data_IF_116073114412
#
_entry.id   IF_116073114412
#
_cell.length_a   1.000
_cell.length_b   1.000
_cell.length_c   1.000
_cell.angle_alpha   90.00
_cell.angle_beta   90.00
_cell.angle_gamma   90.00
#
_symmetry.space_group_name_H-M   'P 1'
#
loop_
_entity.id
_entity.type
_entity.pdbx_description
1 polymer ?
#
# COMPACT_ATOMS: atom_id res chain seq x y z
N UNK A 1 -25.40 14.51 11.97
CA UNK A 1 -25.42 12.94 11.01
C UNK A 1 -23.92 12.30 12.15
N UNK A 2 -24.37 11.41 13.17
CA UNK A 2 -23.55 10.82 14.14
C UNK A 2 -22.65 9.93 12.36
N UNK A 3 -21.69 9.97 12.87
CA UNK A 3 -20.69 8.74 11.95
C UNK A 3 -20.57 7.93 13.01
N UNK A 4 -20.27 6.26 12.17
CA UNK A 4 -20.49 5.43 12.92
C UNK A 4 -19.05 4.91 13.71
N UNK A 5 -19.35 4.70 15.45
CA UNK A 5 -18.17 4.73 15.55
C UNK A 5 -16.95 3.48 15.77
N UNK A 6 -15.72 3.82 16.15
CA UNK A 6 -14.97 2.81 15.50
C UNK A 6 -15.35 1.51 15.97
N UNK A 7 -15.61 1.19 17.12
CA UNK A 7 -16.46 0.44 18.21
C UNK A 7 -17.46 -0.84 16.82
N UNK A 8 -18.24 0.30 16.45
CA UNK A 8 -19.48 -0.30 15.43
C UNK A 8 -18.61 -1.20 14.16
N UNK A 9 -17.39 -0.76 13.54
CA UNK A 9 -16.91 -0.95 11.92
C UNK A 9 -16.17 -2.57 12.37
N UNK A 10 -15.00 -2.19 13.88
CA UNK A 10 -14.85 -3.40 13.93
C UNK A 10 -13.42 -3.30 13.53
N UNK A 11 -11.95 -4.24 13.56
CA UNK A 11 -10.79 -4.02 13.09
C UNK A 11 -10.41 -4.78 11.23
N UNK A 12 -11.67 -5.26 11.28
CA UNK A 12 -11.66 -5.73 9.61
C UNK A 12 -11.34 -4.40 8.36
N UNK A 13 -10.62 -4.93 7.80
CA UNK A 13 -10.09 -3.81 6.82
C UNK A 13 -11.02 -4.09 5.37
N UNK A 14 -12.40 -4.75 5.21
CA UNK A 14 -13.77 -4.47 4.46
C UNK A 14 -14.81 -5.40 5.66
N UNK A 15 -15.82 -4.13 5.39
CA UNK A 15 -16.81 -4.13 6.08
C UNK A 15 -18.26 -4.16 5.00
N UNK A 16 -18.93 -5.20 5.08
CA UNK A 16 -19.81 -5.13 3.74
C UNK A 16 -20.75 -4.49 4.64
N UNK A 17 -21.65 -3.35 3.99
CA UNK A 17 -23.23 -2.90 4.43
C UNK A 17 -23.52 -3.67 5.57
N UNK A 18 -22.81 -2.96 6.91
CA UNK A 18 -23.45 -3.00 8.27
C UNK A 18 -24.34 -1.71 8.66
N UNK A 19 -25.65 -1.80 8.68
CA UNK A 19 -26.18 -0.75 8.45
C UNK A 19 -26.43 0.26 6.86
N UNK A 20 -26.09 -0.61 6.33
CA UNK A 20 -26.28 0.59 5.04
C UNK A 20 -24.91 1.09 4.74
N UNK A 21 -23.52 0.92 5.46
CA UNK A 21 -22.12 1.45 5.01
C UNK A 21 -21.18 0.39 4.70
N UNK A 22 -20.58 0.92 3.61
CA UNK A 22 -19.66 -0.52 3.84
C UNK A 22 -18.25 0.41 3.99
N UNK A 23 -17.04 -0.55 4.91
CA UNK A 23 -15.96 0.07 4.89
C UNK A 23 -14.97 -0.43 4.03
N UNK A 24 -13.91 -0.05 3.22
CA UNK A 24 -13.27 -0.31 2.13
C UNK A 24 -11.77 0.77 2.34
N UNK A 25 -10.90 -0.47 3.13
CA UNK A 25 -9.64 -0.05 3.33
C UNK A 25 -8.75 -0.30 1.97
N UNK A 26 -7.39 0.53 1.86
CA UNK A 26 -6.64 0.27 0.90
C UNK A 26 -6.14 -1.26 0.96
N UNK A 27 -5.63 -1.96 1.74
CA UNK A 27 -5.50 -3.42 1.38
C UNK A 27 -6.18 -4.56 1.28
N UNK A 28 -7.88 -4.13 1.52
CA UNK A 28 -9.10 -4.44 0.93
C UNK A 28 -9.20 -4.33 -0.57
N UNK A 29 -9.19 -3.32 -0.59
CA UNK A 29 -9.63 -2.58 -2.12
C UNK A 29 -7.98 -3.51 -3.60
N UNK A 30 -7.01 -3.16 -3.27
CA UNK A 30 -5.91 -3.58 -3.61
C UNK A 30 -5.70 -5.07 -3.44
N UNK A 31 -6.81 -6.15 -2.58
CA UNK A 31 -6.98 -7.88 -2.57
C UNK A 31 -7.87 -7.85 -3.58
N UNK A 32 -8.91 -7.04 -3.66
CA UNK A 32 -10.37 -7.44 -4.67
C UNK A 32 -9.51 -6.94 -6.08
N UNK A 33 -8.34 -5.91 -6.46
CA UNK A 33 -8.27 -6.18 -7.54
C UNK A 33 -7.46 -6.89 -8.33
N UNK A 34 -6.40 -7.73 -7.18
CA UNK A 34 -5.95 -8.46 -7.65
C UNK A 34 -6.77 -9.88 -7.78
N UNK A 35 -7.55 -10.27 -6.74
CA UNK A 35 -8.35 -11.67 -7.04
C UNK A 35 -9.25 -11.16 -6.18
N UNK A 36 -10.92 -11.24 -7.13
CA UNK A 36 -12.41 -11.16 -6.21
C UNK A 36 -12.50 -12.31 -5.21
N UNK A 37 -11.70 -13.95 -5.39
CA UNK A 37 -11.99 -14.86 -4.71
C UNK A 37 -11.56 -15.05 -3.72
N UNK A 38 -10.09 -14.43 -3.78
CA UNK A 38 -9.08 -14.13 -2.47
C UNK A 38 -9.52 -13.42 -1.61
N UNK A 39 -10.47 -11.86 -2.03
CA UNK A 39 -11.07 -11.33 -1.22
C UNK A 39 -12.00 -11.74 -0.30
N UNK A 40 -12.71 -12.31 -1.20
CA UNK A 40 -13.84 -13.06 -0.37
C UNK A 40 -13.57 -14.12 0.72
N UNK A 41 -12.53 -14.85 0.41
CA UNK A 41 -11.93 -15.62 0.81
C UNK A 41 -11.17 -14.99 2.82
N UNK A 42 -10.20 -13.77 2.54
CA UNK A 42 -10.21 -13.26 3.61
C UNK A 42 -11.31 -11.81 4.07
N UNK A 43 -12.11 -11.72 3.73
CA UNK A 43 -13.18 -10.83 4.12
C UNK A 43 -14.70 -11.25 4.36
N UNK A 44 -15.10 -12.27 3.68
CA UNK A 44 -16.47 -12.44 3.81
C UNK A 44 -16.47 -13.84 3.94
N UNK A 45 -15.80 -14.72 3.45
CA UNK A 45 -15.76 -16.44 3.95
C UNK A 45 -15.72 -16.45 5.46
N UNK A 46 -16.72 -17.56 6.10
CA UNK A 46 -16.20 -17.81 7.50
C UNK A 46 -15.24 -19.21 8.21
N UNK A 47 -14.05 -18.58 7.13
CA UNK A 47 -12.77 -19.29 7.39
C UNK A 47 -11.27 -18.32 8.26
N UNK A 48 -11.15 -19.56 9.18
CA UNK A 48 -9.81 -18.87 9.71
C UNK A 48 -8.75 -18.20 9.14
N UNK A 49 -8.48 -17.14 8.90
CA UNK A 49 -7.54 -16.17 8.85
C UNK A 49 -5.95 -17.30 8.88
N UNK A 50 -4.84 -17.24 8.19
CA UNK A 50 -3.88 -17.27 7.78
C UNK A 50 -3.19 -16.49 9.29
N UNK A 51 -2.58 -16.87 10.13
CA UNK A 51 -1.50 -16.16 10.73
C UNK A 51 -0.56 -15.62 9.96
N UNK A 52 0.22 -14.16 10.50
CA UNK A 52 1.33 -13.45 9.98
C UNK A 52 2.12 -14.94 9.57
N UNK A 53 2.67 -13.92 8.02
CA UNK A 53 3.49 -14.42 7.89
C UNK A 53 4.89 -13.95 8.60
N UNK A 54 6.49 -14.84 8.33
CA UNK A 54 7.39 -14.49 9.53
C UNK A 54 7.66 -12.68 8.06
N UNK A 55 7.21 -13.28 7.09
CA UNK A 55 7.93 -11.70 6.10
C UNK A 55 7.02 -10.45 6.09
N UNK A 56 5.69 -10.98 6.58
CA UNK A 56 4.81 -9.77 7.13
C UNK A 56 5.30 -9.70 8.67
N UNK A 57 5.64 -10.20 9.75
CA UNK A 57 6.54 -9.63 11.10
C UNK A 57 7.04 -8.84 10.54
N UNK A 58 8.56 -9.35 10.30
CA UNK A 58 9.66 -8.57 9.87
C UNK A 58 9.28 -7.49 9.18
N UNK A 59 8.36 -7.15 7.79
CA UNK A 59 8.12 -5.83 7.53
C UNK A 59 7.10 -5.09 8.74
N UNK A 60 6.60 -5.01 9.33
CA UNK A 60 6.23 -4.64 10.61
C UNK A 60 7.00 -3.66 11.30
N UNK A 61 8.28 -4.85 11.66
CA UNK A 61 9.35 -4.10 12.26
C UNK A 61 9.82 -3.12 11.72
N UNK A 62 10.13 -3.67 10.60
CA UNK A 62 11.20 -2.18 9.28
C UNK A 62 10.60 -0.94 9.37
N UNK A 63 8.74 -1.36 9.53
CA UNK A 63 8.29 0.10 9.42
C UNK A 63 8.68 1.21 10.41
N UNK A 64 8.30 0.19 11.86
CA UNK A 64 8.83 0.61 13.06
C UNK A 64 9.79 1.24 12.72
N UNK A 65 11.33 0.84 12.25
CA UNK A 65 12.18 1.17 12.45
C UNK A 65 12.43 2.54 11.73
N UNK A 66 11.55 2.60 10.48
CA UNK A 66 11.67 4.11 9.53
C UNK A 66 11.25 5.04 10.49
N UNK A 67 9.57 4.63 10.79
CA UNK A 67 8.96 5.47 11.33
C UNK A 67 9.63 6.64 12.95
N UNK A 68 10.71 6.05 13.19
CA UNK A 68 11.74 6.31 14.61
C UNK A 68 12.94 7.51 13.55
N UNK A 69 13.43 6.67 12.77
CA UNK A 69 14.53 7.50 11.93
C UNK A 69 13.75 8.72 11.19
N UNK A 70 12.62 8.45 10.47
CA UNK A 70 11.88 9.46 10.04
C UNK A 70 11.74 10.26 11.08
N UNK A 71 11.01 10.62 12.63
CA UNK A 71 10.95 11.23 13.57
C UNK A 71 11.93 11.80 14.03
N UNK A 72 12.99 10.77 14.32
CA UNK A 72 14.21 11.18 15.48
C UNK A 72 15.53 11.45 14.68
N UNK A 73 15.21 11.16 13.68
CA UNK A 73 16.38 11.42 12.47
C UNK A 73 17.06 9.87 11.96
N UNK A 74 18.14 9.79 11.18
CA UNK A 74 18.39 8.37 10.61
C UNK A 74 19.23 7.67 11.87
N UNK A 75 20.16 8.98 12.84
CA UNK A 75 20.92 8.24 13.98
C UNK A 75 20.51 7.21 14.57
N UNK A 76 19.14 7.78 14.95
CA UNK A 76 18.26 6.76 15.55
C UNK A 76 17.52 5.50 15.53
N UNK A 77 18.17 4.84 13.84
CA UNK A 77 17.48 3.72 13.64
C UNK A 77 18.13 2.74 14.26
N UNK A 78 19.62 2.37 14.75
CA UNK A 78 20.35 1.87 15.79
C UNK A 78 19.46 1.24 16.81
N UNK A 79 19.23 2.43 17.48
CA UNK A 79 18.01 1.87 18.95
C UNK A 79 16.24 1.16 18.37
N UNK A 80 16.38 1.95 17.37
CA UNK A 80 15.07 1.38 17.03
C UNK A 80 14.99 -0.23 16.78
N UNK A 81 16.20 -0.28 16.15
CA UNK A 81 16.57 -1.93 15.53
C UNK A 81 16.45 -2.83 16.59
N UNK A 82 17.27 -2.58 18.18
CA UNK A 82 17.54 -2.80 18.99
C UNK A 82 15.97 -2.85 19.93
N UNK A 83 15.50 -2.06 19.79
CA UNK A 83 14.11 -2.09 20.87
C UNK A 83 12.91 -2.34 19.89
N UNK A 84 12.89 -2.86 18.76
CA UNK A 84 12.08 -4.09 17.71
C UNK A 84 13.03 -5.45 17.44
N UNK A 85 13.76 -5.36 18.16
CA UNK A 85 14.41 -7.01 18.00
C UNK A 85 14.42 -7.34 16.67
N UNK A 86 14.85 -6.32 15.59
CA UNK A 86 15.79 -6.43 14.11
C UNK A 86 16.74 -7.44 14.25
N UNK A 87 17.10 -7.99 13.42
CA UNK A 87 18.50 -8.86 13.33
C UNK A 87 19.39 -7.23 12.36
N UNK A 88 20.43 -6.39 13.35
CA UNK A 88 21.28 -5.24 12.70
C UNK A 88 21.76 -5.88 11.24
N UNK A 89 21.96 -6.97 10.84
CA UNK A 89 22.61 -7.29 9.43
C UNK A 89 21.43 -7.92 8.52
N UNK A 90 20.25 -7.25 8.88
CA UNK A 90 19.12 -7.35 7.99
C UNK A 90 18.93 -6.87 6.77
N UNK A 91 18.93 -6.94 5.71
CA UNK A 91 19.27 -5.88 4.38
C UNK A 91 18.81 -4.91 4.35
N UNK A 92 17.25 -4.81 4.69
CA UNK A 92 16.40 -3.28 4.99
C UNK A 92 16.98 -2.32 5.96
N UNK A 93 17.61 -2.95 7.05
CA UNK A 93 18.31 -2.03 7.88
C UNK A 93 19.89 -1.65 7.58
N UNK A 94 20.27 -2.41 7.15
CA UNK A 94 21.83 -1.67 6.49
C UNK A 94 21.76 -0.95 5.71
N UNK A 95 20.46 -0.71 4.55
CA UNK A 95 20.34 0.09 3.46
C UNK A 95 19.23 1.50 4.45
N UNK A 96 19.11 1.32 5.59
CA UNK A 96 18.15 2.19 5.89
C UNK A 96 18.40 3.41 6.04
N UNK A 97 19.30 3.48 7.21
CA UNK A 97 19.86 4.82 7.83
C UNK A 97 20.75 5.73 6.27
N UNK A 98 21.58 5.08 5.16
CA UNK A 98 22.40 5.34 4.05
C UNK A 98 20.91 6.39 3.48
N UNK A 99 19.63 5.68 3.03
CA UNK A 99 18.49 6.33 2.62
C UNK A 99 18.27 7.69 2.60
N UNK A 100 17.69 7.06 4.08
CA UNK A 100 17.23 8.38 5.06
C UNK A 100 18.14 9.36 4.95
N UNK A 101 19.66 9.04 5.72
CA UNK A 101 20.54 10.22 5.26
C UNK A 101 20.53 11.05 3.67
N UNK A 102 20.42 10.24 2.87
CA UNK A 102 20.62 11.11 1.02
C UNK A 102 19.22 11.69 1.21
N UNK A 103 17.97 11.22 1.58
CA UNK A 103 16.70 12.15 1.19
C UNK A 103 16.64 12.96 2.22
N UNK A 104 16.81 12.92 3.37
CA UNK A 104 17.12 14.16 4.11
C UNK A 104 18.17 15.34 3.81
N UNK A 105 19.34 14.39 3.27
CA UNK A 105 20.00 15.99 2.54
C UNK A 105 19.53 16.52 1.64
N UNK A 106 18.83 15.84 0.40
CA UNK A 106 18.34 16.18 -0.82
C UNK A 106 17.27 17.11 -0.19
N UNK A 107 16.24 16.31 0.22
CA UNK A 107 15.23 17.56 0.64
C UNK A 107 15.57 18.74 1.59
N UNK A 108 16.64 18.70 2.07
CA UNK A 108 16.99 19.67 3.50
C UNK A 108 16.47 19.33 4.83
N UNK A 109 16.12 18.44 5.26
CA UNK A 109 15.56 18.15 6.49
C UNK A 109 14.50 16.99 5.91
N UNK A 110 13.51 16.87 7.12
CA UNK A 110 12.02 16.05 7.37
C UNK A 110 11.58 16.90 7.49
N UNK A 111 10.72 17.64 6.91
CA UNK A 111 9.77 18.35 7.44
C UNK A 111 8.48 17.67 7.53
N UNK A 112 7.61 16.65 8.82
CA UNK A 112 7.45 15.44 8.71
C UNK A 112 5.60 16.48 9.53
N UNK A 113 4.80 16.23 8.82
CA UNK A 113 2.97 16.49 9.04
C UNK A 113 2.93 15.14 9.39
N UNK A 114 3.01 14.04 9.32
CA UNK A 114 2.78 12.59 10.24
C UNK A 114 3.03 11.34 9.40
N UNK A 115 3.11 10.65 10.90
CA UNK A 115 3.79 9.37 10.33
C UNK A 115 2.76 8.28 10.78
N UNK A 116 2.90 7.03 10.17
CA UNK A 116 1.63 5.64 10.65
C UNK A 116 0.44 6.44 11.11
N UNK A 117 -0.10 7.30 9.79
CA UNK A 117 -1.49 7.61 10.79
C UNK A 117 -2.62 7.27 9.72
N UNK A 118 -3.67 6.62 10.87
CA UNK A 118 -5.30 6.02 10.29
C UNK A 118 -5.97 7.26 9.74
N UNK A 119 -6.38 7.66 8.28
CA UNK A 119 -7.39 8.18 7.76
C UNK A 119 -8.26 7.42 7.53
N UNK A 120 -9.69 8.29 8.18
CA UNK A 120 -10.92 7.56 7.34
C UNK A 120 -11.74 8.88 6.96
N UNK A 121 -12.40 8.74 5.75
CA UNK A 121 -13.54 9.28 5.18
C UNK A 121 -14.73 8.77 4.94
N UNK A 122 -16.10 9.41 5.63
CA UNK A 122 -17.38 9.05 5.25
C UNK A 122 -17.85 9.39 3.79
N UNK A 123 -18.37 8.55 2.85
CA UNK A 123 -18.61 9.36 1.36
C UNK A 123 -19.73 8.63 0.57
N UNK A 124 -20.82 9.37 0.44
CA UNK A 124 -22.11 9.19 -0.31
C UNK A 124 -21.47 8.83 -1.70
N UNK A 125 -21.52 7.69 -2.37
CA UNK A 125 -21.41 7.61 -3.92
C UNK A 125 -22.59 7.00 -4.60
N UNK A 126 -22.32 7.51 -5.90
CA UNK A 126 -22.78 7.36 -6.82
C UNK A 126 -22.43 5.76 -7.89
N UNK A 127 -22.99 4.76 -7.37
CA UNK A 127 -21.76 3.69 -8.35
C UNK A 127 -23.02 2.97 -9.60
N UNK A 128 -22.31 3.33 -10.56
CA UNK A 128 -22.99 2.66 -11.81
C UNK A 128 -23.82 1.16 -11.33
N UNK A 129 -24.89 1.45 -11.89
CA UNK A 129 -26.10 0.13 -11.98
C UNK A 129 -26.17 -0.30 -10.60
N UNK A 130 -25.84 0.14 -9.38
CA UNK A 130 -26.02 -0.20 -7.85
C UNK A 130 -26.63 1.01 -7.53
N UNK A 131 -26.64 2.43 -7.75
CA UNK A 131 -27.26 3.76 -7.00
C UNK A 131 -26.08 4.54 -6.23
N UNK A 132 -27.13 4.53 -4.85
CA UNK A 132 -26.12 5.57 -4.13
C UNK A 132 -26.11 4.34 -2.54
N UNK A 133 -24.65 4.15 -2.48
CA UNK A 133 -24.06 3.32 -1.41
C UNK A 133 -23.40 4.42 -0.49
N UNK A 134 -23.24 4.03 0.73
CA UNK A 134 -22.29 4.74 1.64
C UNK A 134 -21.72 4.21 1.90
N UNK A 135 -19.78 4.73 1.86
CA UNK A 135 -18.45 4.15 2.24
C UNK A 135 -17.64 4.85 2.92
N UNK A 136 -17.27 3.99 3.79
CA UNK A 136 -15.81 4.26 4.66
C UNK A 136 -14.96 4.23 4.17
N UNK A 137 -13.95 5.12 3.62
CA UNK A 137 -12.63 4.55 2.90
C UNK A 137 -11.61 4.74 3.99
N UNK A 138 -10.74 3.87 4.45
CA UNK A 138 -9.73 3.69 4.90
C UNK A 138 -8.47 3.32 4.34
N UNK A 139 -7.53 4.25 5.42
CA UNK A 139 -5.91 4.40 4.71
C UNK A 139 -5.16 4.36 6.37
N UNK A 140 -3.84 3.83 5.98
CA UNK A 140 -2.66 3.95 6.66
C UNK A 140 -1.76 4.38 5.73
N UNK A 141 -1.41 5.57 6.42
CA UNK A 141 -0.30 6.08 5.15
C UNK A 141 0.83 5.93 6.17
N UNK A 142 2.31 5.54 5.52
CA UNK A 142 3.45 5.48 6.40
C UNK A 142 3.73 6.73 7.02
N UNK A 143 3.98 7.72 5.78
CA UNK A 143 4.51 9.00 6.43
C UNK A 143 3.59 9.99 5.25
N UNK A 144 3.52 11.35 6.05
CA UNK A 144 3.34 12.69 4.74
C UNK A 144 4.63 13.62 5.28
N UNK A 145 5.26 13.60 4.21
CA UNK A 145 6.15 15.05 4.44
C UNK A 145 5.98 16.28 3.09
N UNK A 146 6.48 17.45 3.98
CA UNK A 146 6.78 18.71 2.98
C UNK A 146 7.59 18.40 1.96
N UNK A 147 7.21 18.98 0.45
CA UNK A 147 7.85 19.10 0.16
C UNK A 147 8.89 20.68 -0.12
N UNK A 148 10.26 20.59 -0.29
CA UNK A 148 11.11 22.09 -0.02
C UNK A 148 10.12 22.86 -1.11
N UNK A 149 9.74 22.77 -2.28
CA UNK A 149 9.37 23.27 -3.62
C UNK A 149 7.73 23.80 -3.25
N UNK A 150 7.51 23.47 -1.73
CA UNK A 150 6.05 22.86 -1.77
C UNK A 150 5.06 21.94 -1.84
N UNK A 151 4.06 22.03 -1.21
CA UNK A 151 3.46 20.75 -1.31
C UNK A 151 3.60 19.71 -0.37
N UNK A 152 2.46 18.69 -0.40
CA UNK A 152 3.06 17.70 0.24
C UNK A 152 3.49 16.31 -0.35
N UNK A 153 4.52 14.98 -0.25
CA UNK A 153 5.22 14.15 0.08
C UNK A 153 5.06 13.08 0.14
N UNK A 154 3.92 12.06 -0.49
CA UNK A 154 3.32 10.86 0.37
C UNK A 154 4.29 9.99 0.53
N UNK A 155 4.65 9.03 1.05
CA UNK A 155 5.52 8.16 1.49
C UNK A 155 5.14 6.82 1.59
N UNK A 156 5.38 5.82 0.80
CA UNK A 156 5.40 4.66 1.24
C UNK A 156 6.44 3.86 1.51
N UNK A 157 6.45 2.62 2.60
CA UNK A 157 7.84 1.83 2.70
C UNK A 157 7.16 0.73 2.03
N UNK A 158 8.87 -0.30 1.29
CA UNK A 158 7.92 -1.64 0.75
C UNK A 158 9.27 -2.46 1.66
N UNK A 159 9.11 -3.59 2.18
CA UNK A 159 9.66 -4.37 2.22
C UNK A 159 10.10 -5.51 1.43
N UNK A 160 11.34 -5.92 0.97
CA UNK A 160 11.22 -7.32 -0.15
C UNK A 160 11.53 -6.85 -1.76
N UNK A 161 12.19 -7.27 -2.16
CA UNK A 161 12.27 -7.10 -3.67
C UNK A 161 11.23 -6.58 -4.51
N UNK A 162 11.56 -5.03 -4.77
CA UNK A 162 10.62 -4.16 -5.82
C UNK A 162 11.21 -4.47 -7.44
N UNK A 163 10.65 -4.85 -8.25
CA UNK A 163 10.71 -5.03 -9.81
C UNK A 163 9.35 -3.53 -10.01
N UNK A 164 9.63 -3.21 -11.26
CA UNK A 164 8.65 -2.17 -11.95
C UNK A 164 7.18 -2.50 -11.98
N UNK A 165 7.05 -3.71 -12.16
CA UNK A 165 5.68 -4.38 -11.49
C UNK A 165 4.90 -3.89 -10.30
N UNK A 166 6.18 -4.06 -9.30
CA UNK A 166 5.90 -3.98 -7.89
C UNK A 166 5.82 -2.27 -7.86
N UNK A 167 6.63 -1.37 -8.11
CA UNK A 167 6.32 0.27 -8.37
C UNK A 167 5.38 0.19 -8.95
N UNK A 168 4.87 0.19 -9.63
CA UNK A 168 2.93 -0.07 -10.70
C UNK A 168 1.99 -0.08 -9.48
N UNK A 169 2.01 -1.63 -8.97
CA UNK A 169 1.09 -1.18 -7.43
C UNK A 169 1.02 -0.16 -6.60
N UNK A 170 2.27 -0.41 -5.94
CA UNK A 170 2.60 0.69 -5.01
C UNK A 170 1.96 2.40 -5.25
N UNK A 171 3.00 2.60 -6.52
CA UNK A 171 1.95 3.68 -7.02
C UNK A 171 0.17 4.09 -7.19
N UNK A 172 -0.56 2.95 -7.20
CA UNK A 172 -1.95 2.55 -7.07
C UNK A 172 -1.81 3.04 -5.71
N UNK A 173 -1.48 2.22 -5.05
CA UNK A 173 -1.89 2.47 -3.14
C UNK A 173 -1.58 3.90 -2.75
N UNK A 174 -0.61 4.77 -3.58
CA UNK A 174 -0.50 6.16 -3.18
C UNK A 174 -1.77 7.23 -3.95
N UNK A 175 -2.06 6.79 -4.86
CA UNK A 175 -3.30 7.29 -5.56
C UNK A 175 -4.44 7.37 -4.65
N UNK A 176 -4.59 5.93 -4.03
CA UNK A 176 -6.03 5.59 -3.04
C UNK A 176 -5.62 6.44 -2.21
N UNK A 177 -4.51 6.70 -1.45
CA UNK A 177 -4.27 7.84 0.04
C UNK A 177 -4.61 9.03 -0.07
N UNK A 178 -3.90 9.31 -1.87
CA UNK A 178 -4.05 10.91 -2.38
C UNK A 178 -5.56 10.87 -2.43
N UNK A 179 -6.46 10.08 -3.25
CA UNK A 179 -7.43 10.33 -3.15
C UNK A 179 -8.21 10.62 -1.81
N UNK A 180 -7.87 10.06 -0.47
CA UNK A 180 -8.91 10.05 0.96
C UNK A 180 -8.31 11.58 1.29
N UNK A 181 -6.74 11.59 1.06
CA UNK A 181 -6.78 13.55 1.49
C UNK A 181 -7.03 14.15 1.33
N UNK A 182 -6.83 14.05 -0.11
CA UNK A 182 -7.73 15.22 -1.38
C UNK A 182 -9.72 15.51 -0.72
N UNK A 183 -9.72 14.06 -0.30
CA UNK A 183 -11.54 14.40 -0.19
C UNK A 183 -11.70 14.63 1.56
N UNK A 184 -10.30 14.76 2.42
CA UNK A 184 -10.35 15.39 3.61
C UNK A 184 -10.59 16.94 3.17
N UNK A 185 -9.69 17.56 2.26
CA UNK A 185 -10.00 19.07 1.90
C UNK A 185 -8.91 20.07 2.67
N UNK A 186 -7.90 19.09 4.00
CA UNK A 186 -7.09 20.21 5.30
C UNK A 186 -6.06 19.80 4.70
N UNK A 187 -5.69 19.22 3.72
CA UNK A 187 -4.30 19.43 3.66
C UNK A 187 -4.11 19.46 2.29
N UNK A 188 -2.89 20.38 2.11
CA UNK A 188 -1.94 21.21 1.15
C UNK A 188 -2.20 19.71 -0.31
N UNK A 189 -1.82 20.47 -1.55
CA UNK A 189 -2.01 19.61 -2.63
C UNK A 189 -0.64 18.49 -2.57
N UNK A 190 -0.92 17.11 -2.63
CA UNK A 190 -0.08 16.47 -2.81
C UNK A 190 0.76 16.13 -4.18
N UNK A 191 2.08 16.50 -4.20
CA UNK A 191 2.89 17.19 -5.30
C UNK A 191 3.62 15.99 -5.83
N UNK A 192 4.21 14.84 -4.90
CA UNK A 192 4.66 13.97 -4.85
C UNK A 192 4.57 12.64 -4.23
N UNK A 193 5.25 11.57 -5.13
CA UNK A 193 5.10 10.42 -4.38
C UNK A 193 6.59 10.04 -4.04
N UNK A 194 6.67 9.37 -2.52
CA UNK A 194 7.91 8.80 -2.19
C UNK A 194 7.77 7.75 -2.14
N UNK A 195 9.22 6.15 -2.44
CA UNK A 195 8.87 5.10 -2.30
C UNK A 195 10.13 4.57 -1.57
N UNK A 196 9.95 3.86 -0.67
CA UNK A 196 11.61 3.53 -0.06
C UNK A 196 11.44 1.99 0.12
N UNK A 197 12.26 1.45 -0.62
CA UNK A 197 12.19 0.08 -0.48
C UNK A 197 14.24 -0.42 -0.13
N UNK A 198 14.05 -0.29 1.26
CA UNK A 198 15.58 -0.47 1.95
C UNK A 198 16.47 -1.78 1.74
N UNK A 199 15.69 -2.54 1.83
CA UNK A 199 15.93 -4.37 1.12
C UNK A 199 16.07 -4.72 -0.03
N UNK A 200 15.75 -3.73 -1.09
CA UNK A 200 15.91 -3.75 -2.66
C UNK A 200 17.04 -4.40 -3.25
N UNK A 201 17.38 -5.26 -3.82
CA UNK A 201 18.50 -5.91 -4.44
C UNK A 201 18.46 -5.59 -5.82
N UNK A 202 19.67 -4.49 -6.14
CA UNK A 202 19.95 -4.06 -7.46
C UNK A 202 20.80 -5.01 -8.30
N UNK A 203 20.23 -6.45 -8.78
CA UNK A 203 20.43 -7.11 -9.94
C UNK A 203 20.25 -6.12 -11.14
N UNK A 204 21.76 -5.64 -12.25
CA UNK A 204 21.71 -4.74 -12.81
C UNK A 204 21.12 -6.15 -14.60
N UNK A 205 20.00 -5.95 -14.44
CA UNK A 205 18.57 -6.51 -15.17
C UNK A 205 18.52 -5.26 -16.47
N UNK A 206 17.26 -5.87 -16.74
CA UNK A 206 16.66 -4.91 -18.01
C UNK A 206 15.39 -4.21 -17.05
N UNK A 207 14.97 -4.71 -15.97
CA UNK A 207 14.00 -3.80 -14.87
C UNK A 207 14.92 -3.01 -14.28
N UNK A 208 16.26 -3.23 -14.05
CA UNK A 208 16.64 -2.13 -12.79
C UNK A 208 17.14 -1.21 -13.96
N UNK A 209 17.87 -1.37 -15.29
CA UNK A 209 17.68 -0.09 -16.13
C UNK A 209 16.51 0.50 -16.44
N UNK A 210 15.44 0.24 -16.90
CA UNK A 210 14.21 0.50 -16.67
C UNK A 210 13.69 1.85 -15.55
N UNK A 211 14.02 0.96 -14.13
CA UNK A 211 13.65 2.13 -12.75
C UNK A 211 14.87 2.69 -13.02
N UNK A 212 16.09 3.26 -13.12
CA UNK A 212 17.33 3.93 -13.72
C UNK A 212 16.39 5.37 -14.47
N UNK A 213 16.86 4.65 -15.88
CA UNK A 213 16.04 5.46 -16.43
C UNK A 213 14.83 6.47 -16.41
N UNK A 214 13.98 5.68 -15.98
CA UNK A 214 12.89 6.72 -15.57
C UNK A 214 13.06 7.88 -14.75
N UNK A 215 14.46 7.68 -13.75
CA UNK A 215 14.89 8.64 -12.99
C UNK A 215 15.10 10.05 -13.75
N UNK A 216 15.44 10.04 -14.81
CA UNK A 216 15.68 11.14 -16.15
C UNK A 216 14.34 11.63 -16.66
N UNK A 217 13.04 11.47 -15.43
CA UNK A 217 12.00 12.80 -15.99
C UNK A 217 11.71 13.22 -15.32
N UNK A 218 12.39 13.89 -14.33
CA UNK A 218 12.15 14.60 -13.03
C UNK A 218 11.57 13.87 -11.68
N UNK A 219 12.19 12.91 -11.56
CA UNK A 219 12.73 12.00 -10.59
C UNK A 219 13.65 12.51 -9.81
N UNK A 220 13.65 12.05 -8.46
CA UNK A 220 14.92 11.49 -7.77
C UNK A 220 14.93 10.89 -7.28
N UNK A 221 16.26 9.88 -7.17
CA UNK A 221 16.36 8.78 -7.08
C UNK A 221 17.82 8.58 -6.42
N UNK A 222 17.25 7.75 -4.96
CA UNK A 222 18.67 7.28 -4.11
C UNK A 222 19.00 6.09 -3.97
N UNK A 223 20.06 5.54 -3.98
CA UNK A 223 20.52 4.04 -3.37
C UNK A 223 21.29 3.97 -2.23
N UNK A 224 21.20 2.69 -1.59
CA UNK A 224 21.16 2.65 -0.21
C UNK A 224 22.76 2.06 -0.72
N UNK A 225 24.18 1.65 0.87
CA UNK A 225 24.94 1.58 0.82
C UNK A 225 25.15 0.09 0.27
N UNK A 226 24.67 -0.65 0.33
CA UNK A 226 24.70 -2.40 -0.44
C UNK A 226 23.61 -2.53 -0.95
N UNK A 227 22.38 -2.28 -0.39
CA UNK A 227 20.71 -2.55 -0.88
C UNK A 227 20.10 -1.66 -1.02
N UNK A 228 18.69 -1.45 -1.55
CA UNK A 228 18.01 -0.65 -1.47
C UNK A 228 18.05 0.48 -2.03
N UNK A 229 16.76 1.41 -2.55
CA UNK A 229 16.08 2.22 -3.40
C UNK A 229 15.55 3.12 -2.89
N UNK A 230 15.46 4.52 -3.03
CA UNK A 230 14.35 5.43 -3.14
C UNK A 230 14.32 5.97 -4.31
N UNK A 231 12.89 6.26 -4.33
CA UNK A 231 12.18 6.87 -5.99
C UNK A 231 11.61 8.56 -5.64
N UNK A 232 11.46 8.94 -5.83
CA UNK A 232 10.94 10.11 -5.52
C UNK A 232 10.29 10.82 -6.63
N UNK A 233 9.05 10.96 -7.20
CA UNK A 233 8.29 11.02 -8.12
C UNK A 233 7.46 12.27 -7.92
N UNK A 234 7.48 13.28 -9.48
CA UNK A 234 5.64 14.05 -9.17
C UNK A 234 4.75 13.16 -9.49
N UNK A 235 3.49 13.88 -8.68
CA UNK A 235 2.52 13.08 -9.07
C UNK A 235 1.41 13.25 -10.45
N UNK A 236 1.66 12.45 -11.13
CA UNK A 236 1.60 12.37 -12.62
C UNK A 236 -0.50 12.57 -13.08
N UNK A 237 -0.55 13.12 -13.90
CA UNK A 237 -2.34 12.78 -13.92
C UNK A 237 -3.06 11.77 -14.76
N UNK A 238 -1.52 11.30 -15.37
CA UNK A 238 -1.84 9.88 -16.26
C UNK A 238 -2.27 8.41 -14.80
N UNK A 239 -1.12 8.65 -14.23
CA UNK A 239 -1.67 7.64 -12.66
C UNK A 239 -2.41 7.84 -12.26
N UNK A 240 -3.02 9.01 -11.86
CA UNK A 240 -4.17 9.57 -10.81
C UNK A 240 -5.77 9.00 -11.84
N UNK A 241 -5.92 9.16 -13.33
CA UNK A 241 -6.86 9.10 -14.14
C UNK A 241 -7.34 7.53 -14.28
N UNK A 242 -5.57 6.68 -14.40
CA UNK A 242 -5.93 5.43 -14.76
C UNK A 242 -6.57 4.63 -13.20
N UNK A 243 -5.67 5.34 -12.17
CA UNK A 243 -6.31 4.84 -10.43
C UNK A 243 -8.18 5.14 -10.65
N UNK A 244 -8.55 6.24 -10.64
CA UNK A 244 -9.98 6.84 -11.19
C UNK A 244 -10.69 6.02 -12.11
N UNK A 245 -10.40 5.49 -12.95
CA UNK A 245 -11.02 4.48 -14.14
C UNK A 245 -11.28 3.47 -13.37
N UNK A 246 -10.35 2.37 -12.99
CA UNK A 246 -10.14 1.18 -12.11
C UNK A 246 -10.72 1.38 -11.37
N UNK A 247 -11.03 2.60 -10.12
CA UNK A 247 -11.74 2.79 -9.09
C UNK A 247 -13.54 2.43 -9.69
N UNK A 248 -13.76 3.46 -10.77
CA UNK A 248 -15.22 3.06 -11.08
C UNK A 248 -15.40 1.85 -11.81
N UNK A 249 -14.37 1.48 -12.28
CA UNK A 249 -15.05 0.42 -13.06
C UNK A 249 -15.02 -0.98 -12.14
N UNK A 250 -13.97 -1.00 -11.09
CA UNK A 250 -14.36 -1.97 -9.73
C UNK A 250 -15.43 -1.90 -8.88
N UNK A 251 -15.61 -0.69 -8.21
CA UNK A 251 -16.52 -0.51 -7.41
C UNK A 251 -18.02 -1.32 -8.18
N UNK A 252 -18.65 -0.76 -8.98
CA UNK A 252 -19.88 -1.80 -9.40
C UNK A 252 -19.74 -3.37 -9.22
N UNK A 253 -18.60 -4.03 -9.44
CA UNK A 253 -18.68 -5.69 -9.22
C UNK A 253 -18.25 -5.39 -7.83
N UNK A 254 -17.93 -4.93 -7.42
CA UNK A 254 -17.87 -5.16 -5.68
C UNK A 254 -18.61 -4.86 -5.13
N UNK A 255 -19.72 -4.26 -5.28
CA UNK A 255 -21.00 -4.28 -4.55
C UNK A 255 -22.15 -5.02 -4.88
N UNK A 256 -21.65 -5.48 -6.71
CA UNK A 256 -23.01 -6.67 -6.95
C UNK A 256 -22.17 -8.28 -6.77
N UNK A 257 -21.41 -7.98 -5.73
CA UNK A 257 -20.66 -9.07 -4.58
C UNK A 257 -20.66 -9.89 -6.08
N UNK A 258 -19.61 -9.46 -7.28
CA UNK A 258 -18.79 -10.65 -7.95
C UNK A 258 -17.66 -11.09 -7.24
N UNK A 259 -17.52 -11.79 -7.19
CA UNK A 259 -16.31 -12.59 -6.43
C UNK A 259 -15.57 -13.55 -7.56
N UNK A 260 -15.67 -13.30 -8.76
CA UNK A 260 -14.84 -14.21 -9.61
C UNK A 260 -13.15 -14.51 -9.29
N UNK A 261 -13.15 -15.53 -9.36
CA UNK A 261 -11.76 -16.48 -9.67
C UNK A 261 -10.64 -15.75 -10.71
N UNK A 262 -9.64 -14.86 -10.41
CA UNK A 262 -8.64 -14.56 -11.09
C UNK A 262 -7.52 -15.67 -11.14
N UNK A 263 -7.35 -16.99 -11.78
CA UNK A 263 -7.14 -17.88 -11.70
C UNK A 263 -5.24 -17.66 -12.33
N UNK A 264 -4.67 -17.17 -11.62
CA UNK A 264 -2.88 -17.45 -12.12
C UNK A 264 -2.41 -18.78 -11.43
N UNK A 265 -1.56 -19.28 -12.66
CA UNK A 265 -0.95 -20.48 -11.57
C UNK A 265 0.37 -20.38 -10.70
N UNK A 266 1.20 -19.05 -11.15
CA UNK A 266 2.89 -18.71 -10.62
C UNK A 266 1.85 -18.24 -9.22
N UNK A 267 0.88 -17.11 -9.14
CA UNK A 267 0.38 -16.60 -8.40
C UNK A 267 -0.11 -17.63 -6.77
N UNK A 268 -1.16 -18.61 -7.67
CA UNK A 268 -2.39 -19.30 -6.73
C UNK A 268 -1.51 -20.27 -5.96
N UNK A 269 -0.27 -20.60 -6.75
CA UNK A 269 0.49 -21.60 -6.14
C UNK A 269 1.40 -22.02 -5.47
N UNK A 270 2.14 -20.74 -5.55
CA UNK A 270 3.26 -19.86 -4.45
C UNK A 270 3.04 -19.02 -3.50
N UNK A 271 1.60 -18.45 -3.40
CA UNK A 271 1.47 -16.68 -2.46
C UNK A 271 0.23 -17.08 -1.97
N UNK A 272 -1.23 -18.02 -2.94
CA UNK A 272 -2.14 -17.56 -2.23
C UNK A 272 -2.63 -18.63 -1.69
N UNK A 273 -2.87 -18.40 -0.18
CA UNK A 273 -3.04 -18.84 0.97
C UNK A 273 -4.44 -19.95 0.82
N UNK A 274 -5.59 -19.36 0.02
CA UNK A 274 -6.63 -20.30 -0.42
C UNK A 274 -6.32 -21.48 -1.82
N UNK A 275 -5.29 -21.31 -2.31
CA UNK A 275 -4.65 -22.37 -3.54
C UNK A 275 -5.74 -23.27 -3.48
N UNK A 276 -6.12 -24.49 -2.38
CA UNK A 276 -6.27 -25.23 -2.38
C UNK A 276 -8.11 -25.49 -2.64
N UNK A 277 -8.70 -24.34 -2.14
CA UNK A 277 -10.20 -24.51 -1.39
C UNK A 277 -10.32 -23.93 -3.13
N UNK A 278 -9.44 -22.57 -4.09
CA UNK A 278 -9.56 -22.61 -5.12
C UNK A 278 -9.90 -23.13 -6.08
N UNK A 279 -8.81 -24.83 -5.79
CA UNK A 279 -9.00 -25.77 -7.23
C UNK A 279 -10.20 -26.91 -6.54
N UNK A 280 -10.51 -26.96 -5.27
CA UNK A 280 -11.72 -27.93 -5.35
C UNK A 280 -12.86 -27.29 -5.73
N UNK A 281 -13.01 -26.32 -5.70
CA UNK A 281 -14.19 -25.69 -6.35
C UNK A 281 -13.99 -25.83 -8.11
N UNK A 282 -12.89 -25.10 -8.41
CA UNK A 282 -12.80 -25.48 -9.81
C UNK A 282 -13.23 -27.27 -10.21
N UNK A 283 -12.48 -28.17 -9.50
CA UNK A 283 -12.78 -29.05 -9.79
C UNK A 283 -14.25 -30.06 -9.53
N UNK A 284 -15.23 -29.00 -8.64
CA UNK A 284 -16.87 -28.99 -8.43
C UNK A 284 -17.16 -29.10 -9.33
N UNK A 285 -17.08 -27.91 -10.33
CA UNK A 285 -17.77 -27.27 -11.50
C UNK A 285 -17.20 -28.46 -12.37
N UNK A 286 -16.32 -28.66 -12.73
CA UNK A 286 -15.58 -29.35 -13.83
C UNK A 286 -16.56 -30.73 -13.77
N UNK A 287 -16.90 -30.96 -12.57
CA UNK A 287 -17.79 -32.64 -12.68
C UNK A 287 -19.65 -32.44 -12.34
N UNK A 288 -19.61 -30.62 -12.63
CA UNK A 288 -20.90 -30.56 -12.83
C UNK A 288 -21.78 -30.79 -11.06
N UNK A 289 -21.46 -30.44 -10.35
CA UNK A 289 -21.95 -29.91 -8.71
C UNK A 289 -22.08 -28.54 -8.64
#
# INVERSE_FOLDING_TARGET
MSLATEEQIGESSYVPNVDGITKISKSSFMGYLMCPRQFWWNHLADVPRPPPTEAMIRGGKVHKVMEVGLLEGADAVDRAVAEEGVDPLDPAIESMTSLLHQIAYDLGGFDIIEVEKKHQIFEKLNVAEIGKVDVIWVGMIDAVLRHPDGGLILTELKTGNMGVGKLGRTRRELCFYKMILDKMGIYEPITHFLYICPDYQLVVDREDKLLLEGSKRGKSLWLGDHNGIAILEPVGSRSLNAFEKRLNDTLPNLFSHKWDMNWNDYFCMTWCDFNSACQQELHAEELGF
#
